data_IF_880507437164
#
_entry.id   IF_880507437164
#
_cell.length_a   1.000
_cell.length_b   1.000
_cell.length_c   1.000
_cell.angle_alpha   90.00
_cell.angle_beta   90.00
_cell.angle_gamma   90.00
#
_symmetry.space_group_name_H-M   'P 1'
#
loop_
_entity.id
_entity.type
_entity.pdbx_description
1 polymer ?
#
# COMPACT_ATOMS: atom_id res chain seq x y z
N UNK A 1 12.39 -14.34 -21.43
CA UNK A 1 11.43 -13.56 -21.50
C UNK A 1 9.72 -13.52 -21.49
N UNK A 2 9.88 -14.43 -22.38
CA UNK A 2 7.71 -14.92 -22.62
C UNK A 2 7.97 -16.05 -20.97
N UNK A 3 9.22 -16.50 -21.01
CA UNK A 3 8.69 -16.99 -19.55
C UNK A 3 8.68 -16.85 -17.92
N UNK A 4 9.18 -14.77 -18.08
CA UNK A 4 8.84 -13.88 -16.61
C UNK A 4 7.26 -14.21 -16.57
N UNK A 5 6.54 -13.80 -17.77
CA UNK A 5 5.09 -13.39 -18.07
C UNK A 5 4.43 -15.06 -17.43
N UNK A 6 5.25 -15.55 -18.09
CA UNK A 6 4.09 -16.94 -17.91
C UNK A 6 4.19 -18.05 -16.26
N UNK A 7 5.44 -17.30 -15.73
CA UNK A 7 5.75 -17.81 -14.09
C UNK A 7 5.08 -16.38 -13.39
N UNK A 8 4.31 -15.12 -14.09
CA UNK A 8 3.78 -14.27 -12.89
C UNK A 8 2.47 -14.83 -13.37
N UNK A 9 1.81 -14.87 -14.54
CA UNK A 9 0.80 -15.45 -14.72
C UNK A 9 -0.04 -16.87 -14.12
N UNK A 10 0.89 -17.82 -13.59
CA UNK A 10 1.25 -19.21 -12.90
C UNK A 10 0.93 -18.57 -11.66
N UNK A 11 1.94 -17.50 -11.29
CA UNK A 11 1.64 -17.15 -9.80
C UNK A 11 0.34 -16.63 -9.43
N UNK A 12 0.06 -15.38 -10.30
CA UNK A 12 -1.23 -14.43 -10.06
C UNK A 12 -2.20 -15.60 -9.62
N UNK A 13 -2.57 -16.69 -10.71
CA UNK A 13 -3.60 -17.48 -10.65
C UNK A 13 -3.40 -18.74 -8.90
N UNK A 14 -2.12 -18.73 -8.83
CA UNK A 14 -2.28 -19.53 -7.64
C UNK A 14 -2.43 -18.44 -6.35
N UNK A 15 -1.95 -17.08 -6.10
CA UNK A 15 -2.75 -16.12 -5.10
C UNK A 15 -4.08 -15.75 -5.23
N UNK A 16 -4.96 -15.99 -6.61
CA UNK A 16 -6.40 -16.28 -6.08
C UNK A 16 -7.13 -17.55 -5.82
N UNK A 17 -6.65 -18.37 -5.87
CA UNK A 17 -6.76 -19.59 -5.71
C UNK A 17 -7.22 -19.33 -3.95
N UNK A 18 -5.39 -18.94 -3.38
CA UNK A 18 -5.31 -18.99 -1.93
C UNK A 18 -5.88 -17.59 -1.47
N UNK A 19 -6.05 -16.47 -2.06
CA UNK A 19 -7.06 -15.72 -1.30
C UNK A 19 -8.20 -16.38 -1.06
N UNK A 20 -9.02 -17.24 -2.31
CA UNK A 20 -10.05 -17.40 -2.34
C UNK A 20 -10.48 -18.94 -1.12
N UNK A 21 -9.36 -19.21 -1.09
CA UNK A 21 -9.33 -20.41 0.20
C UNK A 21 -9.06 -19.71 1.52
N UNK A 22 -8.81 -18.90 1.54
CA UNK A 22 -8.29 -17.60 2.95
C UNK A 22 -6.93 -17.97 3.26
N UNK A 23 -5.67 -18.40 2.65
CA UNK A 23 -5.02 -19.24 2.72
C UNK A 23 -4.00 -18.17 2.48
N UNK A 24 -3.72 -16.99 1.80
CA UNK A 24 -2.82 -16.21 1.24
C UNK A 24 -1.73 -15.32 1.99
N UNK A 25 -2.09 -15.63 3.66
CA UNK A 25 -1.38 -14.97 4.39
C UNK A 25 0.26 -14.93 4.54
N UNK A 26 0.58 -16.17 4.18
CA UNK A 26 2.08 -17.03 4.20
C UNK A 26 2.47 -16.42 2.87
N UNK A 27 1.55 -16.23 1.84
CA UNK A 27 2.22 -16.19 0.35
C UNK A 27 2.71 -14.64 0.66
N UNK A 28 1.98 -13.52 0.73
CA UNK A 28 2.09 -12.09 1.42
C UNK A 28 3.43 -11.91 2.54
N UNK A 29 3.52 -13.04 3.42
CA UNK A 29 4.93 -12.87 3.91
C UNK A 29 6.13 -13.13 2.96
N UNK A 30 6.29 -14.53 2.47
CA UNK A 30 7.05 -14.92 1.79
C UNK A 30 7.19 -14.02 0.29
N UNK A 31 6.27 -13.44 -0.23
CA UNK A 31 6.13 -12.06 -1.16
C UNK A 31 6.90 -11.38 -0.40
N UNK A 32 6.47 -10.43 0.92
CA UNK A 32 7.26 -9.20 0.84
C UNK A 32 8.56 -9.70 1.57
N UNK A 33 9.02 -10.45 1.91
CA UNK A 33 10.82 -10.89 2.17
C UNK A 33 11.71 -11.15 0.80
N UNK A 34 10.96 -10.99 -0.67
CA UNK A 34 11.86 -10.82 -2.07
C UNK A 34 12.12 -10.04 -2.28
N UNK A 35 13.64 -9.61 -1.57
CA UNK A 35 14.13 -8.22 -1.82
C UNK A 35 15.12 -8.15 -2.95
N UNK A 36 16.04 -9.04 -3.28
CA UNK A 36 16.68 -9.85 -4.35
C UNK A 36 15.96 -9.20 -5.30
N UNK A 37 14.89 -10.10 -5.51
CA UNK A 37 13.98 -9.88 -6.77
C UNK A 37 13.16 -8.90 -6.86
N UNK A 38 13.06 -7.98 -6.09
CA UNK A 38 12.43 -6.57 -6.60
C UNK A 38 14.17 -5.44 -7.17
N UNK A 39 15.16 -6.02 -6.47
CA UNK A 39 16.78 -5.27 -6.96
C UNK A 39 16.82 -5.71 -8.52
N UNK A 40 16.27 -6.87 -8.92
CA UNK A 40 16.17 -7.54 -10.13
C UNK A 40 15.41 -7.29 -11.08
N UNK A 41 14.20 -7.08 -10.59
CA UNK A 41 13.04 -6.29 -11.11
C UNK A 41 13.58 -5.18 -11.89
N UNK A 42 14.14 -3.95 -10.62
CA UNK A 42 14.53 -2.57 -11.99
C UNK A 42 15.48 -2.94 -12.84
N UNK A 43 16.08 -4.00 -13.33
CA UNK A 43 17.23 -4.36 -14.20
C UNK A 43 16.36 -4.90 -15.67
N UNK A 44 15.47 -5.07 -15.35
CA UNK A 44 14.53 -5.84 -16.51
C UNK A 44 13.89 -4.98 -17.30
N UNK A 45 13.31 -4.68 -18.68
CA UNK A 45 12.48 -4.06 -19.11
C UNK A 45 11.21 -4.01 -18.99
N UNK A 46 10.36 -2.72 -18.60
CA UNK A 46 9.44 -2.93 -18.10
C UNK A 46 8.24 -3.88 -19.01
N UNK A 47 8.60 -3.47 -20.12
CA UNK A 47 7.49 -4.43 -20.79
C UNK A 47 7.27 -6.14 -20.60
N UNK A 48 8.32 -6.35 -20.28
CA UNK A 48 7.91 -8.27 -19.28
C UNK A 48 7.72 -8.10 -17.89
N UNK A 49 8.98 -7.25 -17.13
CA UNK A 49 8.11 -7.34 -15.78
C UNK A 49 6.85 -6.83 -15.21
N UNK A 50 6.61 -5.74 -15.96
CA UNK A 50 5.01 -4.93 -15.10
C UNK A 50 4.08 -6.50 -14.42
N UNK A 51 4.15 -7.89 -15.45
CA UNK A 51 3.31 -8.88 -14.44
C UNK A 51 3.92 -9.23 -13.11
N UNK A 52 5.22 -9.37 -12.73
CA UNK A 52 5.62 -9.11 -11.52
C UNK A 52 4.82 -7.79 -10.57
N UNK A 53 4.49 -6.78 -10.78
CA UNK A 53 4.28 -5.60 -10.14
C UNK A 53 2.79 -5.94 -10.15
N UNK A 54 1.82 -6.52 -10.99
CA UNK A 54 0.29 -7.29 -10.95
C UNK A 54 0.08 -7.65 -9.42
N UNK A 55 1.28 -8.92 -9.03
CA UNK A 55 1.25 -9.55 -8.19
C UNK A 55 0.66 -8.67 -7.33
N UNK A 56 1.70 -7.99 -6.91
CA UNK A 56 1.87 -6.94 -6.06
C UNK A 56 0.09 -5.89 -5.76
N UNK A 57 0.37 -5.89 -6.93
CA UNK A 57 -1.06 -4.72 -6.80
C UNK A 57 -2.36 -5.89 -6.46
N UNK A 58 -2.69 -6.97 -6.67
CA UNK A 58 -3.63 -8.27 -5.85
C UNK A 58 -3.26 -8.01 -5.09
N UNK A 59 -2.48 -8.42 -4.27
CA UNK A 59 -2.26 -8.67 -3.08
C UNK A 59 -2.82 -7.46 -2.10
N UNK A 60 -2.18 -5.84 -2.63
CA UNK A 60 -2.78 -4.94 -1.84
C UNK A 60 -4.36 -4.67 -1.93
N UNK A 61 -5.08 -5.00 -3.03
CA UNK A 61 -6.30 -5.09 -3.46
C UNK A 61 -7.10 -6.34 -2.03
N UNK A 62 -6.38 -7.00 -2.16
CA UNK A 62 -7.13 -8.25 -0.98
C UNK A 62 -6.92 -8.12 0.27
N UNK A 63 -5.95 -7.19 0.62
CA UNK A 63 -5.36 -6.74 2.10
C UNK A 63 -6.45 -5.22 2.19
N UNK A 64 -6.35 -4.66 0.93
CA UNK A 64 -7.20 -3.72 1.48
C UNK A 64 -8.50 -4.11 1.34
N UNK A 65 -8.80 -5.08 0.46
CA UNK A 65 -10.75 -5.38 0.96
C UNK A 65 -10.71 -6.23 2.44
N UNK A 66 -9.79 -6.47 2.78
CA UNK A 66 -10.17 -7.56 4.27
C UNK A 66 -9.79 -8.70 3.45
N UNK A 67 -9.66 -9.39 2.60
CA UNK A 67 -10.10 -10.73 2.00
C UNK A 67 -8.03 -11.34 2.49
N UNK A 68 -7.09 -10.64 2.74
CA UNK A 68 -6.19 -11.05 3.48
C UNK A 68 -5.88 -10.37 4.61
N UNK A 69 -5.95 -10.77 6.09
CA UNK A 69 -5.56 -10.76 7.03
C UNK A 69 -4.17 -10.80 7.57
N UNK A 70 -3.02 -9.80 7.63
CA UNK A 70 -1.37 -10.17 8.02
C UNK A 70 -1.32 -9.35 9.18
N UNK A 71 -0.34 -8.92 9.46
CA UNK A 71 0.59 -8.64 10.34
C UNK A 71 0.45 -6.82 10.25
N UNK A 72 0.98 -5.85 10.58
CA UNK A 72 0.84 -4.35 9.71
C UNK A 72 2.42 -4.55 9.85
N UNK A 73 3.46 -5.06 10.30
CA UNK A 73 5.02 -5.70 9.97
C UNK A 73 4.76 -6.17 8.54
N UNK A 74 4.26 -7.27 8.36
CA UNK A 74 3.80 -7.60 7.21
C UNK A 74 3.66 -7.00 5.98
N UNK A 75 2.44 -6.02 6.19
CA UNK A 75 1.99 -5.05 4.86
C UNK A 75 3.16 -3.85 5.00
N UNK A 76 3.73 -3.35 5.77
CA UNK A 76 4.64 -2.91 5.69
C UNK A 76 5.90 -3.39 5.15
N UNK A 77 6.39 -4.63 5.50
CA UNK A 77 7.55 -5.09 4.26
C UNK A 77 7.04 -5.60 3.14
N UNK A 78 5.96 -5.47 2.69
CA UNK A 78 5.07 -5.70 1.59
C UNK A 78 5.46 -4.48 0.53
N UNK A 79 5.17 -3.51 1.22
CA UNK A 79 5.09 -1.98 0.42
C UNK A 79 6.57 -1.71 0.38
N UNK A 80 7.42 -2.20 1.02
CA UNK A 80 8.68 -1.48 1.34
C UNK A 80 9.76 -1.58 0.34
N UNK A 81 8.98 -3.49 0.02
CA UNK A 81 9.77 -4.32 -0.87
C UNK A 81 9.69 -3.72 -2.36
N UNK A 82 8.36 -3.63 -2.43
CA UNK A 82 7.36 -3.87 -3.63
C UNK A 82 7.12 -2.47 -4.25
N UNK A 83 6.85 -1.42 -3.27
CA UNK A 83 6.13 -0.64 -3.86
C UNK A 83 6.98 0.60 -4.97
N UNK A 84 7.84 0.15 -5.08
CA UNK A 84 8.92 1.05 -6.23
C UNK A 84 9.17 0.68 -7.22
N UNK A 85 8.39 -0.47 -7.36
CA UNK A 85 8.44 -0.99 -8.70
C UNK A 85 7.36 -1.06 -9.03
N UNK A 86 6.21 -1.12 -8.57
CA UNK A 86 4.81 -1.30 -8.84
C UNK A 86 4.45 0.31 -9.50
N UNK A 87 5.51 1.50 -8.58
CA UNK A 87 5.12 2.81 -9.21
C UNK A 87 5.90 2.59 -10.16
N UNK A 88 6.93 2.33 -11.19
CA UNK A 88 7.37 2.28 -12.31
C UNK A 88 6.53 1.33 -13.35
N UNK A 89 6.49 0.65 -12.89
CA UNK A 89 5.46 -0.51 -14.14
C UNK A 89 3.73 0.10 -14.19
N UNK A 90 3.57 1.02 -13.54
CA UNK A 90 1.85 1.28 -13.11
C UNK A 90 1.52 1.95 -14.67
N UNK A 91 2.40 2.82 -15.28
CA UNK A 91 1.92 3.61 -16.42
C UNK A 91 1.88 2.45 -17.20
N UNK A 92 2.57 1.31 -17.60
CA UNK A 92 2.81 0.44 -18.64
C UNK A 92 1.39 -1.19 -18.26
N UNK A 93 1.35 -1.31 -16.85
CA UNK A 93 0.30 -2.01 -16.17
C UNK A 93 -1.01 -1.49 -17.00
N UNK A 94 -1.61 -0.11 -16.77
CA UNK A 94 -2.91 0.89 -17.22
C UNK A 94 -3.03 0.41 -18.72
N UNK A 95 -1.82 0.98 -19.30
CA UNK A 95 -1.86 0.54 -21.11
C UNK A 95 -2.02 -0.35 -21.48
N UNK A 96 -1.42 -1.81 -21.39
CA UNK A 96 -1.09 -2.64 -21.62
C UNK A 96 -2.25 -3.71 -21.17
N UNK A 97 -3.37 -3.49 -19.99
CA UNK A 97 -3.92 -4.40 -19.68
C UNK A 97 -5.16 -3.75 -19.50
N UNK A 98 -6.27 -3.43 -20.32
CA UNK A 98 -7.76 -2.69 -20.21
C UNK A 98 -8.54 -3.31 -19.05
N UNK A 99 -7.85 -4.87 -18.53
CA UNK A 99 -9.06 -5.12 -17.68
C UNK A 99 -8.16 -5.32 -15.69
N UNK A 100 -7.47 -4.19 -15.77
CA UNK A 100 -7.08 -3.75 -14.59
C UNK A 100 -7.36 -2.59 -13.87
N UNK A 101 -8.71 -3.10 -13.43
CA UNK A 101 -9.27 -1.93 -12.72
C UNK A 101 -8.27 -0.79 -12.17
N UNK A 102 -7.79 0.33 -12.72
CA UNK A 102 -6.93 1.15 -11.98
C UNK A 102 -7.03 1.48 -10.80
N UNK A 103 -8.52 1.96 -10.65
CA UNK A 103 -9.08 2.42 -9.32
C UNK A 103 -9.29 0.96 -8.15
N UNK A 104 -9.01 -0.01 -8.28
CA UNK A 104 -9.12 -1.08 -7.56
C UNK A 104 -7.54 -1.12 -7.07
N UNK A 105 -6.88 -0.57 -7.79
CA UNK A 105 -5.07 -0.78 -7.98
C UNK A 105 -5.05 0.27 -6.56
N UNK A 106 -5.17 1.41 -6.81
CA UNK A 106 -5.56 2.82 -6.04
C UNK A 106 -6.20 2.93 -4.90
N UNK A 107 -7.30 2.44 -4.34
CA UNK A 107 -7.85 1.89 -3.38
C UNK A 107 -7.51 1.22 -2.50
N UNK A 108 -7.20 -0.52 -3.30
CA UNK A 108 -6.45 -1.21 -2.30
C UNK A 108 -5.07 -0.87 -1.95
N UNK A 109 -4.49 -0.09 -2.37
CA UNK A 109 -2.40 0.58 -1.97
C UNK A 109 -3.49 1.98 -0.87
N UNK A 110 -4.46 2.56 -1.28
CA UNK A 110 -4.63 3.56 -0.56
C UNK A 110 -5.11 2.93 0.94
N UNK A 111 -6.39 2.20 1.06
CA UNK A 111 -6.45 1.24 2.67
C UNK A 111 -5.68 0.26 2.82
N UNK A 112 -4.29 -0.17 1.92
CA UNK A 112 -3.25 -0.68 2.91
C UNK A 112 -2.71 -0.05 3.42
N UNK A 113 -2.10 1.29 2.82
CA UNK A 113 -0.99 2.25 3.41
C UNK A 113 -1.79 2.41 4.88
N UNK A 114 -3.02 3.08 4.93
CA UNK A 114 -4.00 3.58 5.86
C UNK A 114 -4.08 2.65 7.17
N UNK A 115 -3.87 1.68 7.31
CA UNK A 115 -4.05 0.57 8.11
C UNK A 115 -2.34 0.45 8.23
N UNK A 116 -1.49 1.19 8.69
CA UNK A 116 -0.12 1.32 9.06
C UNK A 116 -0.14 1.87 10.11
N UNK A 117 1.03 2.43 11.03
CA UNK A 117 1.09 3.34 11.98
C UNK A 117 1.47 4.37 11.12
N UNK A 118 1.28 5.68 11.62
CA UNK A 118 1.42 7.05 11.59
C UNK A 118 3.13 7.43 10.96
N UNK A 119 4.08 6.69 11.58
CA UNK A 119 5.60 6.90 10.93
C UNK A 119 5.45 6.40 9.50
N UNK A 120 5.00 4.81 9.60
CA UNK A 120 4.92 4.25 8.37
C UNK A 120 4.44 4.85 7.24
N UNK A 121 3.31 5.48 7.27
CA UNK A 121 2.09 5.85 6.20
C UNK A 121 3.13 7.18 5.84
N UNK A 122 3.51 8.20 6.71
CA UNK A 122 4.81 9.39 6.39
C UNK A 122 5.64 8.76 5.01
N UNK A 123 6.90 7.97 5.50
CA UNK A 123 7.55 7.22 4.69
C UNK A 123 6.74 7.13 3.73
N UNK A 124 5.69 6.48 3.45
CA UNK A 124 5.40 5.56 2.03
C UNK A 124 4.81 6.92 1.27
N UNK A 125 3.96 7.58 1.65
CA UNK A 125 3.03 8.80 1.40
C UNK A 125 4.26 10.03 1.01
N UNK A 126 5.11 10.61 1.67
CA UNK A 126 5.72 11.49 1.22
C UNK A 126 6.54 11.00 -0.09
N UNK A 127 7.21 10.29 -0.11
CA UNK A 127 7.98 8.87 -1.39
C UNK A 127 6.90 8.54 -2.43
N UNK A 128 5.54 8.76 -1.90
CA UNK A 128 4.56 8.71 -3.17
C UNK A 128 4.45 10.21 -3.84
N UNK A 129 4.35 10.99 -3.00
CA UNK A 129 4.09 12.68 -3.50
C UNK A 129 5.10 13.33 -4.21
N UNK A 130 6.56 12.77 -3.73
CA UNK A 130 7.58 13.50 -4.50
C UNK A 130 7.39 12.42 -6.10
N UNK A 131 7.35 11.37 -6.29
CA UNK A 131 6.89 10.41 -7.59
C UNK A 131 6.06 11.11 -8.29
N UNK A 132 4.66 11.57 -7.82
CA UNK A 132 3.71 11.58 -8.18
C UNK A 132 3.31 12.81 -8.86
N UNK A 133 4.16 14.46 -7.94
CA UNK A 133 4.60 15.42 -8.72
C UNK A 133 5.37 14.94 -10.47
N UNK A 134 6.63 14.41 -9.98
CA UNK A 134 7.37 13.58 -11.56
C UNK A 134 6.50 12.83 -12.31
N UNK A 135 5.69 12.14 -12.40
CA UNK A 135 5.24 11.28 -13.20
C UNK A 135 4.00 11.40 -13.63
N UNK A 136 3.08 12.39 -12.63
CA UNK A 136 1.73 12.39 -12.87
C UNK A 136 0.58 11.42 -13.34
N UNK A 137 0.03 10.64 -13.92
CA UNK A 137 -0.98 9.93 -14.74
C UNK A 137 -0.85 8.15 -14.37
N UNK A 138 0.97 8.14 -14.92
CA UNK A 138 1.62 7.06 -14.54
C UNK A 138 2.18 6.44 -13.50
N UNK A 139 1.70 7.57 -12.35
CA UNK A 139 2.13 7.03 -10.76
C UNK A 139 0.25 6.77 -10.26
N UNK A 140 0.10 5.41 -9.66
CA UNK A 140 -1.06 5.40 -8.80
C UNK A 140 -1.46 6.68 -8.51
N UNK A 141 -2.89 6.81 -8.05
CA UNK A 141 -2.87 7.93 -7.41
C UNK A 141 -3.56 7.70 -5.84
N UNK A 142 -2.85 8.00 -4.89
CA UNK A 142 -3.39 7.90 -3.72
C UNK A 142 -3.25 8.69 -2.87
N UNK A 143 -3.57 10.09 -3.30
CA UNK A 143 -4.27 11.52 -2.66
C UNK A 143 -4.55 11.28 -1.77
N UNK A 144 -6.38 10.33 -1.72
CA UNK A 144 -6.77 10.29 -0.91
C UNK A 144 -6.40 9.41 0.63
N UNK A 145 -5.92 8.65 0.23
CA UNK A 145 -4.86 8.59 1.45
C UNK A 145 -3.76 9.69 1.68
N UNK A 146 -3.05 10.47 1.41
CA UNK A 146 -2.32 11.28 1.88
C UNK A 146 -3.12 12.21 2.77
N UNK A 147 -4.04 12.86 2.07
CA UNK A 147 -4.99 13.62 2.89
C UNK A 147 -5.54 13.51 4.18
N UNK A 148 -6.23 12.07 4.18
CA UNK A 148 -6.58 11.56 5.65
C UNK A 148 -5.01 11.38 6.57
N UNK A 149 -4.29 10.79 6.20
CA UNK A 149 -2.55 10.65 7.07
C UNK A 149 -2.69 12.42 7.03
N UNK A 150 -2.70 13.16 6.19
CA UNK A 150 -1.93 14.77 6.76
C UNK A 150 -2.86 15.04 7.74
N UNK A 151 -4.61 14.96 7.91
CA UNK A 151 -5.13 15.55 8.56
C UNK A 151 -5.33 14.91 10.30
N UNK A 152 -4.70 13.52 9.92
CA UNK A 152 -4.58 12.30 11.35
C UNK A 152 -3.47 13.18 11.63
N UNK A 153 -2.09 13.32 10.86
CA UNK A 153 -0.69 14.14 11.60
C UNK A 153 -0.98 14.80 11.68
N UNK A 154 -1.07 16.45 11.16
CA UNK A 154 -1.10 17.78 11.72
C UNK A 154 -2.30 18.43 12.28
N UNK A 155 -3.61 17.84 11.88
CA UNK A 155 -4.54 18.31 12.49
C UNK A 155 -4.96 18.48 14.05
N UNK A 156 -5.23 16.88 14.31
CA UNK A 156 -5.42 16.49 15.60
C UNK A 156 -4.25 16.86 16.58
N UNK A 157 -3.47 17.02 15.96
CA UNK A 157 -1.92 17.21 16.83
C UNK A 157 -2.06 18.65 17.74
N UNK A 158 -2.81 19.79 17.00
CA UNK A 158 -2.96 20.74 16.90
C UNK A 158 -4.15 21.37 18.16
N UNK A 159 -5.23 20.60 17.71
CA UNK A 159 -6.67 20.53 18.78
C UNK A 159 -6.09 20.04 20.25
N UNK A 160 -5.06 18.60 20.47
CA UNK A 160 -4.67 18.29 21.76
C UNK A 160 -3.97 18.93 22.15
N UNK A 161 -3.20 20.18 21.78
CA UNK A 161 -2.38 21.10 22.22
C UNK A 161 -3.24 22.30 22.49
N UNK A 162 -4.51 22.80 22.17
CA UNK A 162 -5.23 23.79 22.42
C UNK A 162 -6.39 23.33 23.24
N UNK A 163 -6.67 21.62 23.69
CA UNK A 163 -7.45 22.20 24.95
C UNK A 163 -7.01 20.83 26.14
N UNK A 164 -5.45 20.87 26.21
CA UNK A 164 -4.76 20.82 27.15
C UNK A 164 -4.96 22.28 28.49
N UNK A 165 -5.27 23.11 27.61
CA UNK A 165 -5.33 24.36 28.68
C UNK A 165 -7.41 24.32 28.87
N UNK A 166 -7.50 24.30 30.47
CA UNK A 166 -8.06 24.27 31.57
C UNK A 166 -9.61 23.61 31.06
N UNK A 167 -9.81 22.43 32.00
CA UNK A 167 -11.40 22.33 32.47
C UNK A 167 -10.56 20.93 33.57
N UNK A 168 -10.42 21.69 34.70
CA UNK A 168 -10.44 21.07 35.89
C UNK A 168 -11.71 21.21 36.80
N UNK A 169 -12.28 20.43 36.41
CA UNK A 169 -14.03 20.58 37.50
C UNK A 169 -13.49 19.92 39.11
N UNK A 170 -13.31 21.06 39.40
CA UNK A 170 -12.91 20.75 41.12
C UNK A 170 -14.33 20.68 41.80
N UNK A 171 -14.66 19.41 42.34
CA UNK A 171 -16.45 19.58 42.65
C UNK A 171 -15.79 19.24 44.14
N UNK A 172 -16.33 21.30 44.87
CA UNK A 172 -16.19 21.37 46.31
C UNK A 172 -17.06 20.35 47.14
N UNK A 173 -17.28 19.35 47.71
CA UNK A 173 -17.67 18.69 48.97
C UNK A 173 -18.01 19.95 49.79
N UNK A 174 -19.21 20.21 50.27
CA UNK A 174 -19.72 20.88 51.27
C UNK A 174 -19.89 19.87 52.33
N UNK A 175 -19.36 20.15 53.96
CA UNK A 175 -19.90 19.13 54.83
C UNK A 175 -20.59 19.99 55.89
N UNK A 176 -22.08 19.46 56.16
CA UNK A 176 -22.85 20.01 56.80
C UNK A 176 -22.73 20.15 58.00
#
# INVERSE_FOLDING_TARGET
MAEITREADNLQWIVDILIEKRMANDFVKLWADQRELAELHSKIPTMYRHEISRITAQACIAIGRGNILVPKESRFLLLSTWLDALYEDFGWMRRAYKSVDKKLVEDGLSRTILTLSLRQQQIILLNWFDRYLNKGDDCPNIQRAFEVWWRRAFIRQYTDVEDGSQLQITVCSYPN
#
